data_IF_137364140724
#
_entry.id   IF_137364140724
#
_cell.length_a   1.000
_cell.length_b   1.000
_cell.length_c   1.000
_cell.angle_alpha   90.00
_cell.angle_beta   90.00
_cell.angle_gamma   90.00
#
_symmetry.space_group_name_H-M   'P 1'
#
loop_
_entity.id
_entity.type
_entity.pdbx_description
1 polymer ?
#
# COMPACT_ATOMS: atom_id res chain seq x y z
N UNK A 1 -8.10 -9.08 -34.91
CA UNK A 1 -7.38 -8.15 -34.07
C UNK A 1 -7.19 -8.90 -32.66
N UNK A 2 -8.61 -9.22 -32.05
CA UNK A 2 -8.11 -8.94 -30.41
C UNK A 2 -7.56 -10.31 -30.30
N UNK A 3 -7.97 -11.57 -31.52
CA UNK A 3 -7.24 -12.75 -31.31
C UNK A 3 -5.77 -12.95 -31.18
N UNK A 4 -5.19 -11.96 -31.89
CA UNK A 4 -3.98 -12.13 -32.06
C UNK A 4 -2.95 -11.50 -30.67
N UNK A 5 -4.11 -10.29 -30.27
CA UNK A 5 -3.54 -9.43 -29.20
C UNK A 5 -3.67 -10.29 -27.67
N UNK A 6 -5.04 -11.15 -27.68
CA UNK A 6 -4.64 -12.11 -26.82
C UNK A 6 -3.94 -13.01 -26.25
N UNK A 7 -3.16 -13.79 -27.91
CA UNK A 7 -2.08 -14.85 -27.89
C UNK A 7 -0.86 -14.43 -27.55
N UNK A 8 -0.43 -13.10 -27.63
CA UNK A 8 0.97 -12.15 -27.70
C UNK A 8 0.80 -11.77 -25.67
N UNK A 9 -0.30 -11.96 -25.31
CA UNK A 9 -0.36 -11.39 -24.22
C UNK A 9 -0.50 -12.51 -23.23
N UNK A 10 -0.76 -13.42 -23.61
CA UNK A 10 -0.73 -14.94 -22.75
C UNK A 10 0.90 -15.84 -23.01
N UNK A 11 1.76 -14.97 -24.38
CA UNK A 11 2.95 -15.29 -24.28
C UNK A 11 3.98 -14.79 -23.46
N UNK A 12 3.74 -13.21 -23.29
CA UNK A 12 3.97 -12.44 -22.36
C UNK A 12 4.24 -13.03 -20.71
N UNK A 13 2.83 -12.80 -20.22
CA UNK A 13 2.49 -13.89 -18.86
C UNK A 13 3.15 -14.98 -18.78
N UNK A 14 3.48 -15.97 -19.46
CA UNK A 14 4.10 -17.09 -19.41
C UNK A 14 5.96 -17.02 -19.09
N UNK A 15 6.18 -15.93 -20.44
CA UNK A 15 7.96 -15.46 -20.16
C UNK A 15 7.62 -15.25 -18.73
N UNK A 16 6.75 -13.77 -18.50
CA UNK A 16 7.29 -13.36 -16.90
C UNK A 16 7.60 -13.57 -15.87
N UNK A 17 6.62 -15.35 -15.77
CA UNK A 17 6.14 -15.92 -15.00
C UNK A 17 7.34 -17.03 -14.62
N UNK A 18 7.70 -17.72 -15.96
CA UNK A 18 8.84 -18.40 -15.84
C UNK A 18 10.13 -17.67 -16.01
N UNK A 19 10.31 -16.35 -15.74
CA UNK A 19 11.45 -15.51 -15.82
C UNK A 19 11.83 -15.34 -14.40
N UNK A 20 10.59 -15.12 -13.06
CA UNK A 20 10.15 -14.48 -11.82
C UNK A 20 11.50 -15.19 -10.80
N UNK A 21 11.22 -16.81 -10.80
CA UNK A 21 12.07 -18.01 -10.21
C UNK A 21 13.37 -17.50 -10.72
N UNK A 22 14.00 -17.55 -11.84
CA UNK A 22 15.25 -17.29 -12.08
C UNK A 22 16.36 -15.61 -11.70
N UNK A 23 15.15 -14.73 -11.25
CA UNK A 23 15.77 -13.39 -10.55
C UNK A 23 16.14 -13.96 -9.13
N UNK A 24 17.25 -14.21 -8.63
CA UNK A 24 17.50 -14.82 -7.60
C UNK A 24 18.02 -13.28 -6.65
N UNK A 25 18.59 -12.65 -7.40
CA UNK A 25 19.22 -11.49 -6.65
C UNK A 25 17.95 -10.40 -6.50
N UNK A 26 16.88 -10.30 -7.28
CA UNK A 26 16.21 -9.03 -7.44
C UNK A 26 16.01 -8.61 -5.63
N UNK A 27 16.13 -7.24 -5.54
CA UNK A 27 15.71 -7.16 -4.70
C UNK A 27 14.66 -5.82 -4.01
N UNK A 28 14.15 -5.74 -5.28
CA UNK A 28 13.06 -4.66 -5.48
C UNK A 28 12.16 -4.43 -7.02
N UNK A 29 11.10 -4.27 -6.83
CA UNK A 29 10.05 -4.64 -7.83
C UNK A 29 9.61 -3.29 -7.54
N UNK A 30 9.14 -2.59 -8.44
CA UNK A 30 8.44 -1.06 -8.55
C UNK A 30 6.95 -1.70 -10.05
N UNK A 31 6.11 -1.86 -9.13
CA UNK A 31 4.85 -2.75 -10.08
C UNK A 31 3.68 -1.68 -10.62
N UNK A 32 3.81 -1.29 -11.50
CA UNK A 32 3.01 -0.16 -11.76
C UNK A 32 1.83 -0.16 -13.00
N UNK A 33 1.04 -0.14 -12.07
CA UNK A 33 -0.61 -0.11 -12.88
C UNK A 33 -1.07 -1.37 -13.95
N UNK A 34 -1.66 -1.98 -13.28
CA UNK A 34 -2.54 -3.00 -14.36
C UNK A 34 -4.18 -2.20 -14.56
N UNK A 35 -4.20 -2.09 -16.21
CA UNK A 35 -5.60 -1.90 -16.61
C UNK A 35 -6.63 -3.21 -17.08
N UNK A 36 -7.49 -3.07 -16.80
CA UNK A 36 -8.44 -4.19 -17.22
C UNK A 36 -8.42 -4.56 -18.34
N UNK A 37 -7.85 -5.82 -18.78
CA UNK A 37 -7.88 -6.09 -20.09
C UNK A 37 -6.60 -6.78 -20.83
N UNK A 38 -5.01 -5.71 -19.78
CA UNK A 38 -3.74 -6.00 -19.64
C UNK A 38 -3.56 -7.50 -19.49
N UNK A 39 -3.53 -7.89 -18.45
CA UNK A 39 -3.06 -8.98 -18.22
C UNK A 39 -4.41 -10.00 -17.39
N UNK A 40 -3.97 -11.45 -17.56
CA UNK A 40 -5.07 -11.99 -16.69
C UNK A 40 -5.20 -12.33 -15.31
N UNK A 41 -6.03 -11.56 -14.33
CA UNK A 41 -6.17 -11.68 -13.22
C UNK A 41 -5.56 -13.19 -12.39
N UNK A 42 -5.68 -14.38 -12.98
CA UNK A 42 -4.52 -15.63 -12.48
C UNK A 42 -3.46 -15.60 -13.15
N UNK A 43 -2.45 -14.65 -13.62
CA UNK A 43 -1.19 -14.60 -14.58
C UNK A 43 -0.65 -13.51 -13.76
N UNK A 44 -1.82 -12.70 -12.78
CA UNK A 44 -1.05 -11.31 -11.87
C UNK A 44 -1.20 -12.68 -10.18
N UNK A 45 -2.09 -13.03 -9.95
CA UNK A 45 -1.90 -13.78 -8.32
C UNK A 45 -0.38 -15.06 -9.16
N UNK A 46 0.06 -15.03 -9.71
CA UNK A 46 0.55 -16.17 -10.54
C UNK A 46 2.37 -15.05 -10.39
N UNK A 47 1.76 -14.15 -11.15
CA UNK A 47 3.72 -13.45 -10.82
C UNK A 47 3.71 -13.11 -9.30
N UNK A 48 3.09 -12.39 -8.67
CA UNK A 48 2.78 -11.59 -7.19
C UNK A 48 3.12 -13.39 -6.33
N UNK A 49 2.41 -14.84 -6.50
CA UNK A 49 2.98 -15.44 -6.13
C UNK A 49 4.70 -15.70 -6.40
N UNK A 50 4.91 -15.59 -7.33
CA UNK A 50 6.43 -15.64 -7.28
C UNK A 50 7.57 -14.83 -6.92
N UNK A 51 7.12 -13.60 -7.25
CA UNK A 51 8.24 -12.10 -6.22
C UNK A 51 7.79 -12.95 -4.94
N UNK A 52 6.91 -13.15 -4.24
CA UNK A 52 6.73 -13.47 -2.59
C UNK A 52 7.96 -14.30 -2.44
N UNK A 53 7.86 -15.87 -3.19
CA UNK A 53 9.38 -16.79 -3.08
C UNK A 53 10.86 -16.03 -3.64
N UNK A 54 10.67 -14.86 -3.82
CA UNK A 54 12.39 -14.03 -3.93
C UNK A 54 12.88 -13.88 -2.98
N UNK A 55 13.84 -14.48 -2.90
CA UNK A 55 14.41 -14.69 -1.32
C UNK A 55 15.41 -13.75 -1.18
N UNK A 56 15.67 -12.67 -1.98
CA UNK A 56 16.20 -11.37 -1.63
C UNK A 56 15.46 -9.89 -2.00
N UNK A 57 14.04 -10.70 -2.22
CA UNK A 57 12.97 -9.31 -2.36
C UNK A 57 12.58 -8.46 -0.98
N UNK A 58 12.92 -7.49 -1.04
CA UNK A 58 12.96 -6.54 0.68
C UNK A 58 11.91 -5.79 0.16
N UNK A 59 12.07 -4.79 -1.42
CA UNK A 59 11.48 -3.48 -1.23
C UNK A 59 10.49 -4.07 -2.83
N UNK A 60 8.88 -3.47 -2.26
CA UNK A 60 7.82 -3.36 -3.28
C UNK A 60 6.92 -2.28 -3.37
N UNK A 61 7.07 -1.98 -4.82
CA UNK A 61 5.91 -0.81 -4.62
C UNK A 61 5.00 -1.19 -5.52
N UNK A 62 3.62 -0.71 -5.41
CA UNK A 62 2.45 -1.20 -6.18
C UNK A 62 2.16 0.04 -6.52
N UNK A 63 1.17 -0.15 -7.89
CA UNK A 63 -0.03 0.95 -8.30
C UNK A 63 -1.13 0.40 -8.56
N UNK A 64 -1.79 0.93 -8.37
CA UNK A 64 -3.72 0.01 -8.50
C UNK A 64 -4.24 1.28 -9.51
N UNK A 65 -4.47 1.22 -10.95
CA UNK A 65 -5.14 2.08 -11.41
C UNK A 65 -6.81 2.00 -11.05
N UNK A 66 -7.18 2.38 -11.81
CA UNK A 66 -8.60 2.39 -10.91
C UNK A 66 -10.30 1.36 -11.63
N UNK A 67 -9.54 0.90 -12.84
CA UNK A 67 -10.20 -0.67 -13.20
C UNK A 67 -9.61 -1.93 -13.05
N UNK A 68 -8.87 -1.97 -11.54
CA UNK A 68 -8.30 -3.23 -11.16
C UNK A 68 -9.64 -3.60 -10.11
N UNK A 69 -9.58 -5.20 -10.45
CA UNK A 69 -10.48 -5.80 -10.17
C UNK A 69 -10.45 -6.29 -8.60
N UNK A 70 -11.59 -6.58 -7.64
CA UNK A 70 -11.64 -6.42 -6.18
C UNK A 70 -10.92 -8.15 -5.54
N UNK A 71 -9.92 -8.68 -6.02
CA UNK A 71 -9.75 -9.87 -5.70
C UNK A 71 -8.01 -10.69 -5.68
N UNK A 72 -7.47 -9.71 -6.21
CA UNK A 72 -5.89 -10.23 -6.27
C UNK A 72 -5.74 -10.40 -4.80
N UNK A 73 -5.68 -11.31 -4.51
CA UNK A 73 -4.95 -12.32 -3.21
C UNK A 73 -3.17 -11.99 -3.39
N UNK A 74 -2.37 -11.31 -2.36
CA UNK A 74 -1.31 -11.29 -2.29
C UNK A 74 -0.92 -11.88 -0.89
N UNK A 75 0.23 -13.06 -1.61
CA UNK A 75 0.80 -13.70 -0.45
C UNK A 75 1.70 -12.66 0.18
N UNK A 76 2.30 -13.89 1.19
CA UNK A 76 3.09 -13.42 2.45
C UNK A 76 4.31 -12.82 1.54
N UNK A 77 5.25 -11.54 2.05
CA UNK A 77 6.19 -11.12 1.64
C UNK A 77 6.86 -10.95 3.00
N UNK A 78 7.65 -12.09 3.56
CA UNK A 78 8.07 -12.45 4.57
C UNK A 78 9.38 -11.68 4.72
N UNK A 79 9.99 -11.11 3.69
CA UNK A 79 11.65 -10.30 4.00
C UNK A 79 11.20 -8.73 3.54
N UNK A 80 10.22 -8.60 3.41
CA UNK A 80 9.75 -6.99 2.79
C UNK A 80 10.52 -6.40 3.87
N UNK A 81 11.13 -5.53 3.88
CA UNK A 81 10.90 -4.27 4.70
C UNK A 81 10.63 -2.54 4.68
N UNK A 82 10.37 -2.57 3.25
CA UNK A 82 10.07 -1.97 2.61
C UNK A 82 8.90 -2.18 1.61
N UNK A 83 7.59 -1.06 1.96
CA UNK A 83 6.11 -1.55 1.07
C UNK A 83 5.70 0.23 0.64
N UNK A 84 5.57 0.30 -0.68
CA UNK A 84 4.83 1.38 -0.99
C UNK A 84 3.79 1.14 -1.70
N UNK A 85 2.34 1.41 -1.43
CA UNK A 85 1.19 1.13 -2.10
C UNK A 85 0.34 2.40 -2.67
N UNK A 86 0.24 2.73 -3.90
CA UNK A 86 -0.62 3.84 -4.31
C UNK A 86 -2.03 3.42 -5.12
N UNK A 87 -2.91 4.44 -5.32
CA UNK A 87 -3.67 4.22 -6.29
C UNK A 87 -4.91 4.15 -5.58
N UNK A 88 -5.89 3.41 -6.73
CA UNK A 88 -7.72 3.18 -6.19
C UNK A 88 -7.76 2.05 -5.71
N UNK A 89 -8.58 1.94 -4.46
CA UNK A 89 -8.80 0.71 -3.50
C UNK A 89 -7.98 -0.26 -2.96
N UNK A 90 -6.89 0.90 -2.93
CA UNK A 90 -6.07 0.41 -1.80
C UNK A 90 -6.07 -0.25 -0.36
N UNK A 91 -7.14 -0.03 -0.08
CA UNK A 91 -7.70 -0.19 1.30
C UNK A 91 -8.01 -1.78 1.61
N UNK A 92 -8.54 -1.92 0.36
CA UNK A 92 -9.31 -3.53 -0.34
C UNK A 92 -7.80 -4.44 -0.08
N UNK A 93 -6.71 -3.76 -0.33
CA UNK A 93 -5.51 -5.01 -0.29
C UNK A 93 -4.83 -5.35 0.72
N UNK A 94 -4.62 -3.51 0.79
CA UNK A 94 -3.35 -3.23 1.78
C UNK A 94 -2.95 -3.71 3.09
N UNK A 95 -4.08 -3.66 3.99
CA UNK A 95 -4.13 -4.47 5.50
C UNK A 95 -3.63 -5.72 5.53
N UNK A 96 -4.12 -6.71 4.36
CA UNK A 96 -3.46 -7.98 4.36
C UNK A 96 -2.00 -8.06 4.03
N UNK A 97 -1.77 -7.17 2.93
CA UNK A 97 -0.50 -7.44 2.99
C UNK A 97 0.32 -6.75 4.24
N UNK A 98 0.22 -5.85 4.66
CA UNK A 98 0.67 -5.33 5.71
C UNK A 98 0.83 -6.29 6.87
N UNK A 99 -0.18 -7.04 7.17
CA UNK A 99 -0.60 -7.72 8.24
C UNK A 99 0.08 -9.34 8.31
N UNK A 100 0.67 -9.50 7.07
CA UNK A 100 1.93 -11.21 6.11
C UNK A 100 3.33 -10.10 6.55
N UNK A 101 3.58 -9.02 6.56
CA UNK A 101 5.15 -8.58 6.57
C UNK A 101 5.57 -8.09 8.14
N UNK A 102 6.03 -9.52 8.89
CA UNK A 102 6.35 -9.05 10.03
C UNK A 102 7.86 -8.51 10.13
N UNK A 103 8.45 -7.93 9.18
CA UNK A 103 9.70 -7.08 9.02
C UNK A 103 9.18 -6.22 8.74
N UNK A 104 8.63 -5.32 7.99
CA UNK A 104 8.02 -4.47 7.82
C UNK A 104 8.66 -3.29 8.47
N UNK A 105 9.64 -2.55 7.92
CA UNK A 105 10.23 -1.02 8.85
C UNK A 105 10.16 0.17 7.78
N UNK A 106 9.04 0.26 6.57
CA UNK A 106 8.80 1.64 6.09
C UNK A 106 7.55 1.55 5.34
N UNK A 107 6.29 1.87 5.46
CA UNK A 107 5.22 1.37 4.65
C UNK A 107 4.95 2.91 4.36
N UNK A 108 4.76 2.87 3.18
CA UNK A 108 3.54 4.26 2.20
C UNK A 108 2.45 3.87 1.42
N UNK A 109 1.64 4.70 1.97
CA UNK A 109 0.22 4.53 1.90
C UNK A 109 -0.26 5.65 0.83
N UNK A 110 -1.00 5.43 -0.58
CA UNK A 110 -1.23 6.54 -0.99
C UNK A 110 -2.61 6.21 -1.79
N UNK A 111 -3.54 6.29 -0.98
CA UNK A 111 -4.75 6.48 -1.55
C UNK A 111 -5.32 7.35 -2.33
N UNK A 112 -5.94 7.51 -4.03
CA UNK A 112 -6.63 8.30 -4.84
C UNK A 112 -8.24 7.92 -5.18
N UNK A 113 -8.62 7.22 -4.22
CA UNK A 113 -10.24 7.20 -3.93
C UNK A 113 -10.60 8.50 -3.26
N UNK A 114 -11.83 8.66 -3.62
CA UNK A 114 -12.67 9.83 -3.62
C UNK A 114 -12.85 9.62 -1.72
N UNK A 115 -12.46 10.49 -0.90
CA UNK A 115 -12.74 10.96 0.28
C UNK A 115 -14.05 11.03 0.86
N UNK A 116 -14.82 9.81 1.80
CA UNK A 116 -16.06 9.83 2.08
C UNK A 116 -16.41 9.40 3.44
N UNK A 117 -17.15 8.90 4.06
CA UNK A 117 -17.58 9.04 5.46
C UNK A 117 -17.51 7.47 5.49
N UNK A 118 -17.24 6.86 4.45
CA UNK A 118 -17.51 5.07 4.86
C UNK A 118 -16.04 4.97 4.03
N UNK A 119 -15.11 5.92 3.73
CA UNK A 119 -13.91 5.39 3.11
C UNK A 119 -12.77 4.86 4.47
N UNK A 120 -12.35 3.64 4.26
CA UNK A 120 -11.61 2.67 5.00
C UNK A 120 -10.29 3.47 5.62
N UNK A 121 -10.21 3.64 6.79
CA UNK A 121 -9.49 3.86 7.80
C UNK A 121 -8.29 3.62 7.86
N UNK A 122 -7.10 4.60 8.54
CA UNK A 122 -5.69 4.54 8.83
C UNK A 122 -5.84 3.29 10.14
N UNK A 123 -6.85 3.19 10.92
CA UNK A 123 -6.72 1.93 12.07
C UNK A 123 -6.89 0.76 10.76
N UNK A 124 -7.43 -0.13 9.88
CA UNK A 124 -7.75 -0.83 9.42
C UNK A 124 -6.13 -1.44 8.55
N UNK A 125 -5.38 -0.53 8.33
CA UNK A 125 -4.40 -0.51 8.17
C UNK A 125 -3.40 -1.57 8.51
N UNK A 126 -3.59 -0.74 9.98
CA UNK A 126 -2.13 -0.86 11.08
C UNK A 126 -2.74 -1.96 12.27
N UNK A 127 -4.11 -2.18 11.72
CA UNK A 127 -4.73 -3.26 13.16
C UNK A 127 -4.25 -4.36 13.44
N UNK A 128 -3.87 -4.55 14.48
CA UNK A 128 -3.94 -6.18 15.33
C UNK A 128 -2.43 -7.03 14.46
N UNK A 129 -1.40 -6.31 14.28
CA UNK A 129 -0.24 -6.27 13.83
C UNK A 129 1.10 -5.43 14.64
N UNK A 130 1.69 -6.17 15.34
CA UNK A 130 2.90 -5.73 15.50
C UNK A 130 3.92 -5.44 14.97
N UNK A 131 3.79 -4.24 13.89
CA UNK A 131 5.14 -3.89 12.93
C UNK A 131 6.48 -3.22 13.00
N UNK A 132 7.45 -3.18 13.22
CA UNK A 132 8.91 -2.45 13.58
C UNK A 132 8.79 -1.20 12.55
N UNK A 133 8.02 -0.78 12.87
CA UNK A 133 7.42 0.12 11.80
C UNK A 133 8.51 1.51 12.35
N UNK A 134 9.28 2.15 11.68
CA UNK A 134 10.36 3.20 11.82
C UNK A 134 9.72 4.25 10.81
N UNK A 135 8.95 4.20 9.61
CA UNK A 135 8.75 5.51 8.85
C UNK A 135 7.50 4.92 7.96
N UNK A 136 6.48 5.73 8.25
CA UNK A 136 5.27 5.63 7.85
C UNK A 136 4.88 7.14 6.76
N UNK A 137 4.40 6.96 6.03
CA UNK A 137 3.53 8.05 4.95
C UNK A 137 2.08 7.62 4.93
N UNK A 138 1.38 8.59 4.92
CA UNK A 138 -0.11 8.32 4.60
C UNK A 138 -0.37 9.59 3.76
N UNK A 139 -0.97 9.07 2.90
CA UNK A 139 -1.94 10.06 2.12
C UNK A 139 -3.10 9.97 1.32
N UNK A 140 -4.22 10.59 1.10
CA UNK A 140 -5.40 10.16 0.55
C UNK A 140 -6.28 9.42 2.04
N UNK A 141 -6.12 9.19 2.69
CA UNK A 141 -6.88 8.60 3.75
C UNK A 141 -7.33 9.18 4.94
N UNK A 142 -8.95 8.56 5.20
CA UNK A 142 -9.18 9.59 6.54
C UNK A 142 -8.66 8.73 8.03
N UNK A 143 -8.47 9.77 9.25
CA UNK A 143 -7.97 9.27 10.44
C UNK A 143 -9.36 9.68 11.28
N UNK A 144 -10.15 8.63 11.93
CA UNK A 144 -10.89 8.96 13.12
C UNK A 144 -10.27 8.86 14.40
N UNK A 145 -10.70 9.63 14.84
CA UNK A 145 -10.80 10.52 15.97
C UNK A 145 -10.72 9.02 17.16
N UNK A 146 -11.82 8.21 17.08
CA UNK A 146 -12.53 7.26 17.80
C UNK A 146 -11.60 5.85 17.68
N UNK A 147 -10.02 5.82 16.58
CA UNK A 147 -9.62 4.69 16.81
C UNK A 147 -7.89 4.72 16.88
N UNK A 148 -7.99 6.09 17.14
CA UNK A 148 -6.78 6.91 17.36
C UNK A 148 -5.67 5.83 18.65
N UNK A 149 -6.58 5.44 19.58
CA UNK A 149 -5.41 4.20 20.83
C UNK A 149 -4.72 3.12 20.22
N UNK A 150 -5.48 2.40 19.26
CA UNK A 150 -5.22 1.21 18.66
C UNK A 150 -3.80 1.75 17.62
N UNK A 151 -3.63 2.95 17.06
CA UNK A 151 -2.89 3.45 16.09
C UNK A 151 -1.52 3.64 16.42
N UNK A 152 -1.43 4.55 17.90
CA UNK A 152 -0.44 4.72 18.77
C UNK A 152 0.47 3.48 19.13
N UNK A 153 0.15 2.18 19.13
CA UNK A 153 1.19 1.52 19.23
C UNK A 153 1.98 1.58 18.14
N UNK A 154 2.11 1.33 17.60
CA UNK A 154 2.92 1.57 16.04
C UNK A 154 3.63 2.66 16.17
N UNK A 155 3.26 3.68 16.82
CA UNK A 155 3.59 5.44 16.80
C UNK A 155 5.07 5.37 17.17
N UNK A 156 5.20 4.21 18.66
CA UNK A 156 6.34 4.48 19.30
C UNK A 156 7.78 4.55 19.11
N UNK A 157 7.62 3.59 17.94
CA UNK A 157 8.60 2.81 17.24
C UNK A 157 9.12 3.72 15.79
N UNK A 158 7.64 4.57 15.62
CA UNK A 158 8.84 5.77 14.53
C UNK A 158 9.47 6.59 14.87
N UNK A 159 10.81 6.85 13.64
CA UNK A 159 11.53 8.27 13.62
C UNK A 159 10.99 8.80 12.52
N UNK A 160 10.11 8.85 11.39
CA UNK A 160 9.77 9.56 10.84
C UNK A 160 8.25 9.42 9.87
N UNK A 161 7.43 10.49 10.40
CA UNK A 161 6.29 9.97 10.14
C UNK A 161 5.77 11.17 8.87
N UNK A 162 4.84 11.13 8.19
CA UNK A 162 4.44 12.11 7.08
C UNK A 162 3.03 11.91 6.95
N UNK A 163 1.93 12.44 7.12
CA UNK A 163 0.65 12.63 7.06
C UNK A 163 -0.01 13.54 5.65
N UNK A 164 -0.58 13.57 4.81
CA UNK A 164 -1.27 14.64 3.79
C UNK A 164 -2.55 14.17 3.92
N UNK A 165 -2.77 14.30 4.89
CA UNK A 165 -4.93 13.88 5.20
C UNK A 165 -4.82 14.79 6.53
N UNK A 166 -6.45 15.13 6.72
CA UNK A 166 -6.79 15.67 7.74
C UNK A 166 -6.74 15.53 8.61
N UNK A 167 -5.52 15.50 10.13
CA UNK A 167 -5.29 14.71 11.04
C UNK A 167 -6.35 15.64 12.53
N UNK A 168 -6.95 14.67 13.24
CA UNK A 168 -8.20 15.29 14.28
C UNK A 168 -7.20 15.74 15.44
N UNK A 169 -7.41 16.85 16.18
CA UNK A 169 -7.00 17.54 17.21
C UNK A 169 -6.20 16.34 18.32
N UNK A 170 -7.17 15.65 18.27
CA UNK A 170 -6.51 14.45 19.69
C UNK A 170 -5.80 13.53 19.48
N UNK A 171 -5.03 13.45 17.83
CA UNK A 171 -3.91 12.68 17.64
C UNK A 171 -2.93 13.72 18.21
N UNK A 172 -2.95 15.03 18.76
CA UNK A 172 -1.55 15.94 18.94
C UNK A 172 -1.65 15.59 20.49
N UNK A 173 -3.27 15.42 21.18
CA UNK A 173 -2.70 15.52 22.19
C UNK A 173 -2.54 13.98 22.80
N UNK A 174 -2.55 12.84 22.28
CA UNK A 174 -2.49 11.72 22.40
C UNK A 174 -0.85 11.53 22.42
N UNK A 175 -0.01 11.51 21.21
CA UNK A 175 1.04 12.27 20.68
C UNK A 175 1.96 12.50 21.95
N UNK A 176 1.40 14.02 22.31
CA UNK A 176 2.16 14.33 23.95
C UNK A 176 2.14 13.55 25.01
N UNK A 177 1.08 13.14 24.86
CA UNK A 177 0.68 12.26 26.61
C UNK A 177 1.66 11.12 26.50
N UNK A 178 2.07 10.61 25.17
CA UNK A 178 2.45 9.09 24.91
C UNK A 178 4.01 9.62 24.76
N UNK A 179 4.46 10.48 25.07
CA UNK A 179 5.77 11.12 24.69
C UNK A 179 6.17 10.46 23.45
N UNK A 180 5.83 10.34 22.21
CA UNK A 180 6.23 10.15 21.13
C UNK A 180 7.30 11.22 20.68
N UNK A 181 8.45 10.73 20.27
CA UNK A 181 10.01 11.41 20.26
C UNK A 181 9.76 10.94 18.35
N UNK A 182 9.70 11.42 17.52
CA UNK A 182 9.96 11.76 15.97
C UNK A 182 11.30 12.72 15.66
N UNK A 183 12.35 12.39 15.08
CA UNK A 183 13.24 12.89 14.37
C UNK A 183 12.56 13.59 13.34
N UNK A 184 11.70 13.29 12.28
CA UNK A 184 10.84 14.48 11.17
C UNK A 184 9.38 14.05 11.36
N UNK A 185 8.78 15.22 11.41
CA UNK A 185 7.28 15.44 11.29
C UNK A 185 6.61 16.29 10.19
N UNK A 186 6.14 15.40 9.62
CA UNK A 186 5.42 16.60 8.55
C UNK A 186 4.09 16.69 8.30
N UNK A 187 2.96 17.27 8.46
CA UNK A 187 1.58 17.28 8.34
C UNK A 187 1.57 18.19 7.12
N UNK A 188 0.54 17.58 6.21
CA UNK A 188 0.27 18.54 5.00
C UNK A 188 -1.46 18.32 4.92
N UNK A 189 -2.63 19.16 4.84
CA UNK A 189 -3.91 18.72 4.00
C UNK A 189 -3.87 19.67 3.29
N UNK A 190 -4.78 18.92 2.02
CA UNK A 190 -5.52 20.18 1.02
C UNK A 190 -6.29 20.37 1.14
N UNK A 191 -7.21 21.43 1.23
CA UNK A 191 -8.60 22.02 1.06
C UNK A 191 -8.52 21.17 -0.47
N UNK A 192 -9.85 20.61 -0.51
CA UNK A 192 -10.02 20.35 -2.10
C UNK A 192 -10.71 21.73 -2.56
N UNK A 193 -10.17 22.48 -2.74
CA UNK A 193 -10.55 23.58 -3.85
C UNK A 193 -11.48 22.95 -4.93
N UNK A 194 -13.12 22.97 -4.53
CA UNK A 194 -14.29 23.19 -5.47
C UNK A 194 -13.45 23.78 -6.93
N UNK A 195 -13.31 22.94 -7.37
CA UNK A 195 -12.96 23.21 -9.12
C UNK A 195 -14.28 23.07 -9.90
N UNK A 196 -14.93 23.80 -9.73
CA UNK A 196 -16.62 23.49 -10.77
C UNK A 196 -16.09 22.83 -11.88
N UNK A 197 -17.07 21.60 -11.79
CA UNK A 197 -17.76 20.95 -12.89
C UNK A 197 -18.21 22.12 -14.35
N UNK A 198 -17.44 22.49 -14.88
CA UNK A 198 -18.36 22.97 -16.18
C UNK A 198 -17.22 22.19 -17.46
N UNK A 199 -17.91 20.67 -17.59
CA UNK A 199 -17.51 20.25 -19.09
C UNK A 199 -19.56 19.31 -19.41
#
# INVERSE_FOLDING_TARGET
>A
MAHKRARKIRAIEKLLIGAIPRLIDLRSVDWIGWSQGSVRRSAIDSIMNKFTACPHLTDVSIQLNPNCSHNTAFSAFLNLTTFAFSGFRVMDFCPHIVGNCPNLMYLSVTSCDEISPAHPSVETLLSGVDLPLTRLYLSGLVMPASLLPNIYRHLRSLSHLTLDMEVPSQFWELARAEGIKLVSMSVSWRTSLTRGSSY
#
